data_IF_903485567941
#
_entry.id   IF_903485567941
#
_cell.length_a   1.000
_cell.length_b   1.000
_cell.length_c   1.000
_cell.angle_alpha   90.00
_cell.angle_beta   90.00
_cell.angle_gamma   90.00
#
_symmetry.space_group_name_H-M   'P 1'
#
loop_
_entity.id
_entity.type
_entity.pdbx_description
1 polymer ?
#
# COMPACT_ATOMS: atom_id res chain seq x y z
N UNK A 1 0.37 40.04 1.08
CA UNK A 1 0.00 38.99 0.10
C UNK A 1 -0.51 39.33 -1.02
N UNK A 2 0.00 39.08 -2.28
CA UNK A 2 -1.04 39.35 -3.75
C UNK A 2 -2.06 38.35 -3.93
N UNK A 3 -3.27 38.87 -4.79
CA UNK A 3 -4.06 37.96 -4.65
C UNK A 3 -3.95 36.90 -5.46
N UNK A 4 -2.61 37.05 -6.23
CA UNK A 4 -2.46 35.72 -7.42
C UNK A 4 -1.92 35.17 -6.90
N UNK A 5 -1.07 35.30 -5.45
CA UNK A 5 -0.08 34.17 -4.69
C UNK A 5 -1.35 33.40 -3.88
N UNK A 6 -2.23 34.36 -3.03
CA UNK A 6 -3.63 33.52 -2.49
C UNK A 6 -4.18 32.85 -3.56
N UNK A 7 -4.17 32.94 -4.66
CA UNK A 7 -5.05 31.74 -5.12
C UNK A 7 -4.36 30.78 -6.35
N UNK A 8 -2.36 30.58 -5.87
CA UNK A 8 -2.08 29.70 -6.29
C UNK A 8 -1.70 28.93 -4.72
N UNK A 9 -1.53 29.51 -3.76
CA UNK A 9 -2.08 28.77 -2.62
C UNK A 9 -3.23 27.73 -2.37
N UNK A 10 -4.54 28.53 -2.95
CA UNK A 10 -5.80 27.58 -3.37
C UNK A 10 -5.33 26.37 -3.77
N UNK A 11 -4.86 26.48 -5.27
CA UNK A 11 -4.66 25.74 -5.85
C UNK A 11 -3.86 24.54 -5.77
N UNK A 12 -3.13 24.72 -4.95
CA UNK A 12 -2.00 23.63 -4.47
C UNK A 12 -2.75 23.07 -3.58
N UNK A 13 -3.44 23.65 -2.45
CA UNK A 13 -5.04 23.39 -1.66
C UNK A 13 -5.64 22.24 -2.19
N UNK A 14 -6.12 22.74 -3.48
CA UNK A 14 -6.92 21.48 -4.37
C UNK A 14 -6.32 20.40 -4.83
N UNK A 15 -4.84 20.98 -5.55
CA UNK A 15 -4.25 19.41 -6.24
C UNK A 15 -3.57 18.32 -4.46
N UNK A 16 -3.30 18.88 -3.29
CA UNK A 16 -3.36 17.78 -2.35
C UNK A 16 -4.53 17.58 -1.76
N UNK A 17 -5.74 18.21 -1.85
CA UNK A 17 -6.92 17.57 -1.26
C UNK A 17 -7.03 16.36 -2.61
N UNK A 18 -6.89 16.64 -3.66
CA UNK A 18 -7.26 15.09 -4.49
C UNK A 18 -6.55 14.06 -4.52
N UNK A 19 -4.74 14.46 -3.93
CA UNK A 19 -3.64 13.54 -3.41
C UNK A 19 -3.80 12.83 -2.16
N UNK A 20 -4.63 13.16 -1.54
CA UNK A 20 -4.39 13.23 -0.01
C UNK A 20 -6.12 11.96 -0.19
N UNK A 21 -7.28 12.06 -1.08
CA UNK A 21 -8.10 11.02 -1.70
C UNK A 21 -7.40 10.23 -1.94
N UNK A 22 -6.68 9.90 -3.24
CA UNK A 22 -5.95 9.02 -4.09
C UNK A 22 -5.63 8.18 -3.24
N UNK A 23 -4.57 8.80 -2.01
CA UNK A 23 -3.69 8.26 -1.51
C UNK A 23 -4.55 7.36 -0.22
N UNK A 24 -5.13 7.87 0.35
CA UNK A 24 -5.94 6.76 1.55
C UNK A 24 -6.61 5.76 0.78
N UNK A 25 -8.19 6.38 -0.38
CA UNK A 25 -8.67 5.03 -1.03
C UNK A 25 -8.46 4.24 -1.96
N UNK A 26 -7.03 4.75 -2.28
CA UNK A 26 -6.23 3.81 -4.75
C UNK A 26 -5.08 3.37 -3.56
N UNK A 27 -3.66 3.85 -2.98
CA UNK A 27 -2.64 3.63 -3.16
C UNK A 27 -2.70 3.02 -1.57
N UNK A 28 -3.28 3.21 -0.42
CA UNK A 28 -3.46 2.53 0.74
C UNK A 28 -4.44 0.89 0.70
N UNK A 29 -6.01 1.59 0.95
CA UNK A 29 -6.90 0.86 0.77
C UNK A 29 -6.65 -0.24 -0.31
N UNK A 30 -7.08 0.18 -1.42
CA UNK A 30 -6.67 -0.61 -2.39
C UNK A 30 -6.15 -1.69 -2.53
N UNK A 31 -4.82 -0.93 -3.21
CA UNK A 31 -3.45 -1.35 -3.45
C UNK A 31 -3.22 -2.15 -2.27
N UNK A 32 -3.27 -2.31 -1.25
CA UNK A 32 -2.78 -3.04 -0.09
C UNK A 32 -3.62 -3.75 0.13
N UNK A 33 -4.59 -3.16 1.33
CA UNK A 33 -5.19 -4.13 2.13
C UNK A 33 -6.35 -4.84 1.33
N UNK A 34 -6.98 -3.72 0.20
CA UNK A 34 -8.29 -4.95 -0.42
C UNK A 34 -7.57 -6.11 -1.03
N UNK A 35 -6.46 -6.20 -1.82
CA UNK A 35 -5.97 -7.22 -2.80
C UNK A 35 -5.24 -7.89 -2.05
N UNK A 36 -4.88 -7.86 -1.02
CA UNK A 36 -4.23 -8.69 -0.26
C UNK A 36 -4.94 -10.06 0.73
N UNK A 37 -6.76 -9.67 0.57
CA UNK A 37 -7.13 -10.51 1.66
C UNK A 37 -7.23 -11.53 0.37
N UNK A 38 -8.18 -11.49 -0.80
CA UNK A 38 -7.97 -13.02 -1.82
C UNK A 38 -6.80 -13.93 -1.58
N UNK A 39 -5.20 -13.08 -1.58
CA UNK A 39 -4.66 -14.39 -1.28
C UNK A 39 -4.46 -15.23 0.00
N UNK A 40 -4.75 -14.20 1.24
CA UNK A 40 -5.09 -14.72 2.66
C UNK A 40 -6.56 -15.87 2.36
N UNK A 41 -7.19 -15.59 2.23
CA UNK A 41 -8.37 -16.79 1.91
C UNK A 41 -7.63 -17.68 0.77
N UNK A 42 -7.43 -17.30 0.16
CA UNK A 42 -6.87 -19.00 -0.65
C UNK A 42 -5.74 -19.41 0.03
N UNK A 43 -4.98 -18.96 0.71
CA UNK A 43 -3.81 -19.55 1.09
C UNK A 43 -4.63 -20.65 2.43
N UNK A 44 -5.24 -19.92 3.08
CA UNK A 44 -5.98 -20.93 4.47
C UNK A 44 -6.85 -21.42 3.88
N UNK A 45 -7.36 -21.62 3.02
CA UNK A 45 -8.05 -22.67 2.29
C UNK A 45 -7.71 -24.15 1.36
N UNK A 46 -6.79 -23.42 0.84
CA UNK A 46 -6.07 -24.62 -0.63
C UNK A 46 -4.41 -24.94 0.06
N UNK A 47 -3.98 -24.50 0.98
CA UNK A 47 -2.77 -24.79 1.10
C UNK A 47 -2.89 -25.08 2.31
N UNK A 48 -2.14 -26.57 2.76
CA UNK A 48 -2.17 -27.16 4.33
C UNK A 48 -0.82 -26.42 5.06
N UNK A 49 -0.84 -26.04 6.55
CA UNK A 49 0.05 -25.34 7.13
C UNK A 49 1.41 -26.18 7.02
N UNK A 50 1.82 -27.35 6.49
CA UNK A 50 3.16 -27.50 6.18
C UNK A 50 3.62 -27.56 4.38
N UNK A 51 2.54 -27.14 3.21
CA UNK A 51 2.94 -26.07 2.66
C UNK A 51 3.83 -25.57 2.76
N UNK A 52 4.94 -25.27 1.72
CA UNK A 52 6.15 -24.72 1.38
C UNK A 52 5.79 -22.95 1.44
N UNK A 53 4.64 -22.69 0.34
CA UNK A 53 4.17 -21.46 -0.20
C UNK A 53 3.14 -21.26 1.38
N UNK A 54 2.55 -22.07 1.91
CA UNK A 54 1.81 -21.37 3.13
C UNK A 54 3.00 -20.93 4.32
N UNK A 55 3.97 -21.50 4.58
CA UNK A 55 4.98 -20.90 5.07
C UNK A 55 5.70 -19.72 4.72
N UNK A 56 5.54 -19.56 3.44
CA UNK A 56 6.42 -18.41 2.96
C UNK A 56 6.26 -17.34 3.40
N UNK A 57 4.05 -17.31 3.17
CA UNK A 57 3.45 -15.99 2.99
C UNK A 57 2.42 -15.84 4.10
N UNK A 58 2.77 -17.40 5.12
CA UNK A 58 1.93 -17.01 6.51
C UNK A 58 2.37 -15.54 7.35
N UNK A 59 3.49 -15.10 6.98
CA UNK A 59 4.13 -13.66 8.09
C UNK A 59 3.43 -12.46 7.73
N UNK A 60 3.50 -12.68 6.03
CA UNK A 60 2.44 -11.56 5.45
C UNK A 60 1.25 -11.60 5.89
N UNK A 61 0.42 -12.30 6.48
CA UNK A 61 -1.45 -12.51 6.35
C UNK A 61 -1.33 -11.96 8.05
N UNK A 62 -0.57 -12.33 8.66
CA UNK A 62 -0.56 -12.10 10.48
C UNK A 62 -2.15 -11.35 10.78
N UNK A 63 -2.02 -10.09 10.25
CA UNK A 63 -3.19 -8.99 11.29
C UNK A 63 -4.06 -8.74 10.07
N UNK A 64 -3.86 -9.31 8.86
CA UNK A 64 -4.27 -8.38 7.43
C UNK A 64 -6.35 -8.34 7.79
N UNK A 65 -6.63 -9.70 8.24
CA UNK A 65 -8.01 -10.03 7.97
C UNK A 65 -8.88 -9.48 9.36
N UNK A 66 -8.00 -9.13 10.08
CA UNK A 66 -8.41 -8.25 11.88
C UNK A 66 -8.90 -7.53 11.23
N UNK A 67 -7.70 -6.80 10.85
CA UNK A 67 -7.83 -5.18 10.28
C UNK A 67 -8.08 -4.66 9.27
N UNK A 68 -8.44 -5.78 7.99
CA UNK A 68 -9.22 -5.34 7.00
C UNK A 68 -10.90 -5.19 7.56
N UNK A 69 -11.47 -6.29 8.68
CA UNK A 69 -12.47 -5.93 9.35
C UNK A 69 -13.14 -4.77 10.14
N UNK A 70 -12.10 -4.24 11.08
CA UNK A 70 -11.70 -3.21 11.13
C UNK A 70 -12.52 -1.91 10.52
N UNK A 71 -11.35 -1.99 9.48
CA UNK A 71 -11.45 -0.60 8.59
C UNK A 71 -12.39 -1.11 7.83
N UNK A 72 -13.42 -2.17 7.60
CA UNK A 72 -14.94 -2.28 6.68
C UNK A 72 -15.76 -1.80 7.72
N UNK A 73 -15.64 -1.43 9.02
CA UNK A 73 -16.78 -1.24 10.20
C UNK A 73 -16.15 0.50 10.26
N UNK A 74 -14.90 1.10 10.33
CA UNK A 74 -15.05 2.18 10.90
C UNK A 74 -14.38 3.43 9.48
N UNK A 75 -14.16 2.99 8.76
CA UNK A 75 -13.28 3.38 7.53
C UNK A 75 -13.95 3.65 5.87
N UNK A 76 -14.33 2.28 5.71
CA UNK A 76 -15.10 2.42 4.30
C UNK A 76 -16.79 1.92 4.50
N UNK A 77 -17.17 2.04 5.27
CA UNK A 77 -18.60 1.69 5.90
C UNK A 77 -19.45 3.19 5.02
N UNK A 78 -20.74 3.45 5.12
CA UNK A 78 -21.37 4.04 4.81
C UNK A 78 -21.30 5.15 6.40
N UNK A 79 -21.19 6.96 5.73
CA UNK A 79 -20.90 7.72 6.62
C UNK A 79 -19.48 7.31 7.84
N UNK A 80 -18.77 6.35 6.67
CA UNK A 80 -17.40 5.97 7.24
C UNK A 80 -16.83 7.64 7.74
N UNK A 81 -14.98 7.08 8.02
CA UNK A 81 -14.20 7.95 8.15
C UNK A 81 -13.73 8.60 6.66
N UNK A 82 -14.00 7.67 5.29
CA UNK A 82 -14.15 8.44 3.89
C UNK A 82 -14.63 9.07 3.67
N UNK A 83 -16.27 8.92 3.76
CA UNK A 83 -17.10 9.59 3.84
C UNK A 83 -17.45 10.93 4.73
N UNK A 84 -16.84 10.81 5.77
CA UNK A 84 -16.66 12.10 6.75
C UNK A 84 -15.95 13.16 6.63
N UNK A 85 -14.48 12.85 5.99
CA UNK A 85 -13.24 13.71 6.37
C UNK A 85 -12.60 13.92 4.64
N UNK A 86 -12.54 13.39 3.81
CA UNK A 86 -11.68 12.89 2.66
C UNK A 86 -12.91 13.34 1.29
N UNK A 87 -12.51 14.50 0.68
CA UNK A 87 -13.05 14.37 -0.86
C UNK A 87 -13.16 13.14 -1.68
N UNK A 88 -14.16 13.15 -2.39
CA UNK A 88 -15.51 13.62 -2.61
C UNK A 88 -16.35 13.34 -2.04
N UNK A 89 -16.03 12.96 -0.60
CA UNK A 89 -17.20 12.38 0.60
C UNK A 89 -18.24 11.30 0.20
N UNK A 90 -19.27 10.87 0.21
CA UNK A 90 -20.39 9.82 -0.20
C UNK A 90 -20.10 9.41 -1.62
N UNK A 91 -19.21 9.87 -2.22
CA UNK A 91 -18.59 9.18 -3.74
C UNK A 91 -16.99 8.51 -3.68
N UNK A 92 -16.40 8.41 -2.23
CA UNK A 92 -15.25 7.95 -2.50
C UNK A 92 -14.58 6.74 -2.90
N UNK A 93 -15.67 5.65 -2.41
CA UNK A 93 -15.66 4.47 -2.57
C UNK A 93 -16.09 3.87 -4.11
N UNK A 94 -17.17 5.11 -4.52
CA UNK A 94 -17.43 4.78 -5.75
C UNK A 94 -15.74 5.17 -6.60
N UNK A 95 -15.22 5.53 -6.63
CA UNK A 95 -13.62 5.89 -6.80
C UNK A 95 -12.96 4.73 -7.09
N UNK A 96 -12.64 4.05 -5.71
CA UNK A 96 -12.22 2.92 -5.59
C UNK A 96 -12.50 2.14 -6.02
N UNK A 97 -13.99 1.64 -6.42
CA UNK A 97 -14.43 0.68 -7.90
C UNK A 97 -14.18 0.62 -8.84
N UNK A 98 -14.00 2.32 -9.09
CA UNK A 98 -13.91 2.15 -10.90
C UNK A 98 -12.23 2.14 -11.02
N UNK A 99 -11.50 2.45 -9.94
CA UNK A 99 -10.04 2.15 -9.99
C UNK A 99 -9.88 1.05 -10.05
N UNK A 100 -10.53 0.01 -9.55
CA UNK A 100 -10.15 -1.38 -9.22
C UNK A 100 -10.51 -2.46 -10.30
N UNK A 101 -11.13 -1.81 -12.01
CA UNK A 101 -11.82 -2.03 -13.12
C UNK A 101 -10.38 -2.45 -14.32
N UNK A 102 -9.43 -1.76 -13.61
CA UNK A 102 -8.30 -1.82 -14.67
C UNK A 102 -6.93 -1.92 -13.86
N UNK A 103 -7.81 -2.07 -12.50
CA UNK A 103 -6.19 -3.08 -11.63
C UNK A 103 -5.54 -4.08 -11.96
N UNK A 104 -4.26 -4.20 -12.31
CA UNK A 104 -3.78 -5.78 -12.65
C UNK A 104 -2.96 -6.04 -11.84
N UNK A 105 -2.65 -7.38 -10.84
CA UNK A 105 -2.18 -7.64 -10.12
C UNK A 105 -0.62 -7.93 -10.85
N UNK A 106 0.00 -8.01 -11.58
CA UNK A 106 1.14 -8.22 -12.63
C UNK A 106 2.17 -7.16 -12.42
N UNK A 107 1.06 -6.06 -12.35
CA UNK A 107 1.83 -4.92 -12.63
C UNK A 107 1.80 -4.03 -11.45
N UNK A 108 1.80 -4.90 -10.05
CA UNK A 108 2.06 -4.59 -8.80
C UNK A 108 3.81 -4.55 -8.40
N UNK A 109 3.84 -5.27 -8.87
CA UNK A 109 5.55 -5.79 -9.29
C UNK A 109 6.48 -4.15 -8.87
N UNK A 110 7.17 -3.80 -8.15
CA UNK A 110 7.48 -2.14 -8.05
C UNK A 110 8.22 -2.22 -9.49
N UNK A 111 9.35 -2.76 -9.90
CA UNK A 111 10.31 -2.14 -11.11
C UNK A 111 8.93 -2.41 -12.71
N UNK A 112 7.73 -3.35 -12.34
CA UNK A 112 7.04 -3.03 -13.37
C UNK A 112 6.06 -1.48 -13.33
N UNK A 113 5.55 -1.41 -12.09
CA UNK A 113 4.75 -0.21 -11.44
C UNK A 113 5.41 1.16 -11.84
N UNK A 114 6.26 1.03 -11.30
CA UNK A 114 7.68 2.50 -11.79
C UNK A 114 7.93 2.37 -13.38
N UNK A 115 7.84 1.72 -14.14
CA UNK A 115 8.06 1.77 -15.81
C UNK A 115 6.42 2.27 -16.33
N UNK A 116 5.27 1.34 -15.55
CA UNK A 116 4.04 1.90 -15.72
C UNK A 116 3.94 3.24 -15.67
N UNK A 117 4.45 3.72 -14.24
CA UNK A 117 3.71 5.49 -14.02
C UNK A 117 4.79 6.26 -14.73
N UNK A 118 5.69 6.00 -15.84
CA UNK A 118 6.64 7.15 -16.62
C UNK A 118 7.99 7.15 -15.41
N UNK A 119 8.11 6.56 -14.30
CA UNK A 119 9.34 6.86 -13.13
C UNK A 119 10.28 6.15 -13.14
N UNK A 120 10.60 5.04 -14.41
CA UNK A 120 11.64 4.55 -14.90
C UNK A 120 11.16 4.23 -16.12
N UNK A 121 12.29 3.44 -16.85
CA UNK A 121 12.40 2.88 -18.18
C UNK A 121 12.92 1.27 -18.18
N UNK A 122 13.12 0.17 -18.83
CA UNK A 122 13.50 -0.92 -19.04
C UNK A 122 15.11 -0.39 -19.44
N UNK A 123 16.01 -1.58 -18.49
CA UNK A 123 17.36 -1.01 -18.52
C UNK A 123 17.65 -2.51 -18.16
N UNK A 124 18.29 -3.17 -19.06
CA UNK A 124 18.58 -4.71 -18.46
C UNK A 124 20.07 -4.59 -18.07
N UNK A 125 20.91 -3.72 -18.21
CA UNK A 125 21.96 -3.64 -17.69
C UNK A 125 21.87 -3.07 -16.19
N UNK A 126 21.42 -2.24 -15.26
CA UNK A 126 20.93 -2.08 -14.24
C UNK A 126 20.40 -3.59 -13.17
N UNK A 127 20.95 -3.28 -12.20
CA UNK A 127 20.77 -4.46 -11.11
C UNK A 127 19.52 -4.59 -10.89
N UNK A 128 18.67 -3.84 -11.08
CA UNK A 128 17.08 -3.76 -10.43
C UNK A 128 16.35 -3.83 -12.18
N UNK A 129 16.78 -4.19 -13.36
CA UNK A 129 16.02 -4.09 -14.35
C UNK A 129 15.63 -3.36 -15.12
N UNK A 130 15.54 -1.65 -14.48
CA UNK A 130 14.84 -0.71 -14.67
C UNK A 130 16.37 0.50 -14.10
N UNK A 131 15.88 1.90 -14.65
CA UNK A 131 16.53 3.15 -14.75
C UNK A 131 15.89 4.15 -14.26
N UNK A 132 15.68 4.70 -13.39
CA UNK A 132 14.98 5.78 -12.68
C UNK A 132 14.77 6.60 -13.56
N UNK A 133 13.96 8.06 -14.40
CA UNK A 133 14.07 8.86 -14.64
C UNK A 133 14.33 10.24 -13.84
N UNK A 134 13.58 9.58 -12.69
CA UNK A 134 13.84 10.95 -11.54
C UNK A 134 14.89 10.12 -10.41
N UNK A 135 15.23 11.22 -9.86
CA UNK A 135 16.90 10.48 -9.34
C UNK A 135 16.31 10.93 -8.07
N UNK A 136 15.65 12.23 -7.81
CA UNK A 136 15.27 12.56 -6.55
C UNK A 136 13.70 11.94 -6.36
N UNK A 137 13.90 10.62 -6.20
CA UNK A 137 12.80 9.49 -5.42
C UNK A 137 13.28 8.49 -4.64
N UNK A 138 13.45 9.10 -3.33
CA UNK A 138 14.01 7.80 -2.58
C UNK A 138 13.11 7.02 -2.20
N UNK A 139 11.65 6.50 -2.51
CA UNK A 139 10.71 5.76 -2.48
C UNK A 139 11.05 4.71 -3.17
N UNK A 140 11.60 4.89 -4.53
CA UNK A 140 11.78 4.29 -5.54
C UNK A 140 13.31 3.40 -5.54
N UNK A 141 14.17 4.56 -5.06
CA UNK A 141 15.66 3.83 -4.52
C UNK A 141 15.18 3.12 -3.26
N UNK A 142 14.85 2.87 -2.38
CA UNK A 142 15.45 2.12 -1.28
C UNK A 142 14.20 1.06 -1.71
N UNK A 143 12.67 1.57 -2.19
CA UNK A 143 11.83 0.37 -2.70
C UNK A 143 12.74 -0.75 -3.56
N UNK A 144 13.23 -0.11 -4.40
CA UNK A 144 14.15 -1.27 -5.45
C UNK A 144 15.03 -2.20 -4.64
N UNK A 145 15.73 -1.59 -3.71
CA UNK A 145 16.84 -2.05 -3.04
C UNK A 145 16.21 -3.06 -1.98
N UNK A 146 14.99 -3.15 -1.87
CA UNK A 146 13.75 -3.71 -0.68
C UNK A 146 13.21 -4.93 -1.76
N UNK A 147 12.79 -5.16 -3.11
CA UNK A 147 12.41 -5.76 -3.63
C UNK A 147 12.97 -6.88 -4.21
N UNK A 148 14.46 -6.17 -4.25
CA UNK A 148 15.43 -7.10 -5.42
C UNK A 148 15.63 -8.11 -3.96
N UNK A 149 15.94 -7.81 -2.64
CA UNK A 149 16.31 -8.39 -1.40
C UNK A 149 14.59 -9.42 -1.24
N UNK A 150 13.59 -9.01 -1.42
CA UNK A 150 11.91 -9.86 -1.33
C UNK A 150 12.31 -11.26 -2.87
N UNK A 151 13.18 -10.44 -3.71
CA UNK A 151 12.63 -11.23 -4.95
C UNK A 151 13.81 -12.51 -4.62
N UNK A 152 14.77 -11.96 -4.43
CA UNK A 152 16.38 -13.12 -4.44
C UNK A 152 15.60 -14.16 -3.14
N UNK A 153 15.28 -13.66 -2.07
CA UNK A 153 14.97 -14.76 -0.60
C UNK A 153 13.70 -15.82 -1.32
N UNK A 154 12.79 -15.10 -2.67
CA UNK A 154 11.63 -16.15 -2.58
C UNK A 154 11.83 -17.04 -3.83
N UNK A 155 13.05 -16.32 -4.85
CA UNK A 155 13.73 -17.42 -5.77
C UNK A 155 14.52 -18.89 -5.07
N UNK A 156 15.13 -18.40 -4.11
CA UNK A 156 16.26 -19.05 -3.48
C UNK A 156 15.10 -20.23 -2.28
N UNK A 157 14.19 -19.97 -2.04
CA UNK A 157 12.87 -20.49 -1.57
C UNK A 157 12.05 -21.31 -2.56
N UNK A 158 11.68 -20.76 -2.96
CA UNK A 158 10.69 -21.61 -4.12
C UNK A 158 11.66 -22.75 -4.90
N UNK A 159 12.96 -22.32 -5.43
CA UNK A 159 13.58 -23.57 -5.85
C UNK A 159 14.37 -24.61 -5.07
N UNK A 160 14.19 -24.45 -3.76
CA UNK A 160 14.45 -25.59 -3.03
C UNK A 160 13.36 -26.44 -2.89
N UNK A 161 12.41 -26.48 -2.67
CA UNK A 161 11.09 -27.31 -3.29
C UNK A 161 10.76 -27.55 -4.15
N UNK A 162 10.57 -26.53 -5.49
CA UNK A 162 10.54 -26.85 -7.09
C UNK A 162 11.50 -26.80 -7.73
N UNK A 163 12.18 -27.94 -7.91
CA UNK A 163 13.21 -27.92 -8.64
C UNK A 163 13.17 -27.95 -10.22
N UNK A 164 11.71 -28.25 -10.58
CA UNK A 164 11.62 -28.15 -12.00
C UNK A 164 10.13 -27.45 -12.56
N UNK A 165 9.46 -26.90 -13.25
CA UNK A 165 8.46 -26.77 -13.48
C UNK A 165 7.17 -27.66 -13.95
N UNK A 166 8.23 -28.82 -14.02
CA UNK A 166 6.85 -30.17 -13.95
C UNK A 166 6.55 -30.35 -12.48
N UNK A 167 7.31 -30.06 -11.45
CA UNK A 167 7.31 -30.37 -9.90
C UNK A 167 6.04 -29.51 -9.53
N UNK A 168 6.42 -27.61 -10.15
CA UNK A 168 5.05 -27.14 -9.88
C UNK A 168 4.41 -27.20 -10.60
N UNK A 169 4.02 -28.04 -11.46
CA UNK A 169 2.79 -27.85 -12.33
C UNK A 169 2.14 -28.97 -11.69
N UNK A 170 2.64 -30.23 -11.04
CA UNK A 170 2.12 -31.58 -10.11
C UNK A 170 1.77 -31.02 -8.84
N UNK A 171 1.94 -30.26 -8.09
CA UNK A 171 1.30 -29.39 -7.00
C UNK A 171 -0.29 -29.00 -7.01
N UNK A 172 -0.75 -30.51 -6.81
CA UNK A 172 -2.84 -29.89 -6.46
C UNK A 172 -2.84 -28.68 -5.57
N UNK A 173 -2.08 -28.80 -4.26
CA UNK A 173 -2.40 -27.82 -3.71
C UNK A 173 -2.07 -26.14 -4.04
N UNK A 174 -0.88 -25.66 -4.73
CA UNK A 174 -0.43 -24.92 -5.01
C UNK A 174 -1.35 -24.13 -6.56
N UNK A 175 -1.51 -25.32 -7.37
CA UNK A 175 -2.65 -25.43 -8.32
C UNK A 175 -3.93 -24.72 -8.18
N UNK A 176 -4.66 -25.10 -6.63
CA UNK A 176 -6.15 -24.47 -6.33
C UNK A 176 -5.82 -23.53 -5.73
N UNK A 177 -5.15 -23.23 -4.45
CA UNK A 177 -4.37 -21.66 -4.78
C UNK A 177 -4.65 -21.09 -5.12
N UNK A 178 -3.54 -21.05 -6.81
CA UNK A 178 -3.96 -19.78 -7.34
C UNK A 178 -5.13 -19.72 -7.82
N UNK A 179 -5.81 -21.08 -8.51
CA UNK A 179 -7.34 -20.88 -8.90
C UNK A 179 -8.26 -20.28 -7.93
N UNK A 180 -8.44 -20.34 -6.70
CA UNK A 180 -9.17 -19.56 -6.09
C UNK A 180 -8.60 -18.57 -5.52
N UNK A 181 -7.41 -17.91 -5.45
CA UNK A 181 -6.74 -16.91 -5.54
C UNK A 181 -7.34 -15.98 -6.91
N UNK A 182 -7.28 -16.19 -7.62
CA UNK A 182 -7.64 -15.83 -8.96
C UNK A 182 -9.29 -15.27 -8.79
N UNK A 183 -9.84 -15.84 -8.70
CA UNK A 183 -11.97 -16.07 -8.16
C UNK A 183 -12.06 -15.46 -7.20
N UNK A 184 -11.47 -15.36 -6.60
CA UNK A 184 -11.56 -14.25 -5.27
C UNK A 184 -11.18 -12.60 -5.68
N UNK A 185 -9.73 -12.80 -6.31
CA UNK A 185 -9.93 -11.20 -6.88
C UNK A 185 -10.59 -10.86 -7.69
N UNK A 186 -11.46 -11.68 -8.42
CA UNK A 186 -12.59 -11.63 -9.33
C UNK A 186 -13.97 -11.23 -8.62
N UNK A 187 -14.26 -11.71 -7.77
CA UNK A 187 -15.56 -11.55 -6.47
C UNK A 187 -15.53 -10.96 -5.53
N UNK A 188 -14.74 -10.50 -5.07
CA UNK A 188 -14.63 -9.85 -3.51
C UNK A 188 -13.83 -8.48 -3.10
N UNK A 189 -13.70 -7.35 -4.06
CA UNK A 189 -13.84 -6.67 -3.00
C UNK A 189 -15.47 -5.26 -2.95
N UNK A 190 -16.13 -5.89 -1.95
CA UNK A 190 -17.29 -5.66 -1.67
C UNK A 190 -16.74 -4.55 -0.50
N UNK A 191 -17.73 -3.32 -1.79
CA UNK A 191 -17.74 -1.98 -0.77
C UNK A 191 -19.19 -2.23 -0.54
N UNK A 192 -19.60 -1.69 0.98
CA UNK A 192 -21.16 -1.87 1.51
C UNK A 192 -21.88 -0.84 0.07
N UNK A 193 -22.85 -0.91 0.11
CA UNK A 193 -23.67 0.58 -0.84
C UNK A 193 -25.35 0.33 -0.17
N UNK A 194 -25.07 1.89 0.40
CA UNK A 194 -26.80 2.62 1.26
C UNK A 194 -27.46 2.49 -0.29
N UNK A 195 -28.60 1.47 0.17
CA UNK A 195 -29.43 1.72 -0.69
C UNK A 195 -30.62 2.92 -0.12
N UNK A 196 -31.11 3.72 -0.58
CA UNK A 196 -31.54 4.89 -0.60
C UNK A 196 -32.91 4.64 0.25
N UNK A 197 -33.21 5.01 1.40
CA UNK A 197 -34.72 4.89 1.84
C UNK A 197 -34.77 3.80 2.83
N UNK A 198 -33.96 2.99 3.67
CA UNK A 198 -33.73 2.12 4.63
C UNK A 198 -32.89 2.31 5.65
N UNK A 199 -32.90 2.30 6.60
CA UNK A 199 -32.04 3.32 7.64
C UNK A 199 -31.48 1.13 8.53
N UNK A 200 -31.50 0.35 7.36
CA UNK A 200 -31.05 -0.94 8.10
C UNK A 200 -30.21 -1.15 7.03
N UNK A 201 -29.07 -2.05 7.31
CA UNK A 201 -27.87 -2.30 6.77
C UNK A 201 -28.28 -3.79 6.12
N UNK A 202 -28.34 -3.85 4.91
CA UNK A 202 -29.04 -5.40 4.32
C UNK A 202 -27.27 -5.47 3.67
N UNK A 203 -26.61 -6.52 4.56
CA UNK A 203 -25.26 -7.59 4.04
C UNK A 203 -25.93 -7.99 2.86
N UNK A 204 -26.33 -8.15 1.67
CA UNK A 204 -27.04 -8.90 1.30
C UNK A 204 -25.97 -9.72 0.04
N UNK A 205 -25.62 -10.32 0.51
CA UNK A 205 -24.48 -11.37 -0.40
C UNK A 205 -24.92 -11.83 -1.54
N UNK A 206 -26.46 -11.93 -1.87
CA UNK A 206 -27.21 -12.60 -2.79
C UNK A 206 -27.50 -11.10 -3.89
N UNK A 207 -27.91 -10.13 -3.59
CA UNK A 207 -27.30 -9.26 -4.53
C UNK A 207 -26.12 -8.50 -5.24
N UNK A 208 -24.55 -9.17 -4.37
CA UNK A 208 -23.56 -8.55 -4.69
C UNK A 208 -23.34 -9.47 -6.15
N UNK A 209 -23.95 -10.34 -6.21
CA UNK A 209 -23.39 -11.21 -7.73
C UNK A 209 -23.98 -9.76 -9.08
N UNK A 210 -24.60 -8.94 -9.13
CA UNK A 210 -24.80 -8.14 -9.80
C UNK A 210 -23.77 -6.90 -10.11
N UNK A 211 -23.73 -6.27 -8.76
CA UNK A 211 -23.09 -5.44 -9.01
C UNK A 211 -21.70 -5.95 -8.97
N UNK A 212 -21.08 -6.84 -8.51
CA UNK A 212 -20.09 -7.45 -8.61
C UNK A 212 -19.53 -7.96 -10.24
N UNK A 213 -20.96 -8.42 -10.70
CA UNK A 213 -21.12 -8.19 -12.33
C UNK A 213 -20.61 -7.16 -13.45
N UNK A 214 -20.53 -6.00 -12.79
CA UNK A 214 -20.93 -4.44 -12.72
C UNK A 214 -19.56 -3.65 -12.68
N UNK A 215 -18.77 -4.09 -12.00
CA UNK A 215 -17.92 -3.63 -11.16
C UNK A 215 -16.05 -4.23 -11.17
N UNK A 216 -16.84 -5.96 -11.38
CA UNK A 216 -15.78 -7.16 -10.51
C UNK A 216 -14.59 -7.36 -11.76
N UNK A 217 -13.55 -7.90 -12.20
CA UNK A 217 -12.67 -8.51 -13.00
C UNK A 217 -13.38 -9.52 -13.47
N UNK A 218 -14.35 -9.62 -13.08
CA UNK A 218 -15.27 -11.25 -13.28
C UNK A 218 -15.20 -11.87 -14.60
N UNK A 219 -14.84 -11.56 -15.94
CA UNK A 219 -14.76 -11.56 -16.80
C UNK A 219 -13.30 -11.59 -17.63
N UNK A 220 -12.04 -11.67 -16.64
CA UNK A 220 -10.97 -11.26 -16.99
C UNK A 220 -10.00 -12.28 -16.62
N UNK A 221 -10.45 -13.52 -15.82
CA UNK A 221 -9.75 -14.77 -15.69
C UNK A 221 -8.67 -15.24 -16.96
N UNK A 222 -9.46 -15.08 -18.14
CA UNK A 222 -8.93 -15.58 -19.30
C UNK A 222 -8.24 -14.64 -19.77
N UNK A 223 -7.47 -13.18 -19.27
CA UNK A 223 -6.66 -12.33 -19.83
C UNK A 223 -5.37 -12.85 -19.75
N UNK A 224 -3.95 -12.97 -21.16
CA UNK A 224 -3.31 -13.08 -21.62
C UNK A 224 -2.28 -12.81 -20.03
N UNK A 225 -2.45 -12.05 -19.54
CA UNK A 225 -1.70 -10.82 -19.13
C UNK A 225 -1.24 -11.89 -17.09
N UNK A 226 -2.30 -12.53 -17.14
CA UNK A 226 -2.52 -13.49 -15.98
C UNK A 226 -2.10 -14.55 -15.72
N UNK A 227 -0.49 -15.14 -14.36
CA UNK A 227 0.38 -16.03 -14.23
C UNK A 227 -0.34 -16.99 -14.89
N UNK A 228 0.08 -18.59 -15.33
CA UNK A 228 -1.10 -19.50 -15.28
C UNK A 228 -0.77 -20.06 -14.28
N UNK A 229 0.37 -20.05 -12.94
CA UNK A 229 1.16 -20.97 -12.18
C UNK A 229 1.65 -22.13 -12.94
N UNK A 230 1.97 -21.91 -14.00
CA UNK A 230 3.25 -23.14 -14.67
C UNK A 230 4.58 -23.14 -14.68
N UNK A 231 4.98 -21.86 -14.36
CA UNK A 231 6.82 -22.06 -14.50
C UNK A 231 6.92 -21.08 -12.56
N UNK A 232 8.27 -21.92 -12.36
CA UNK A 232 8.73 -21.11 -11.17
C UNK A 232 9.02 -19.35 -11.16
N UNK A 233 9.29 -19.39 -12.36
CA UNK A 233 9.71 -17.68 -12.63
C UNK A 233 8.12 -17.19 -12.77
N UNK A 234 7.19 -17.40 -12.27
CA UNK A 234 5.68 -16.74 -11.98
C UNK A 234 5.26 -17.11 -10.76
N UNK A 235 6.12 -18.65 -10.48
CA UNK A 235 5.35 -18.33 -8.71
C UNK A 235 6.30 -17.52 -7.79
N UNK A 236 7.43 -17.34 -8.41
CA UNK A 236 8.31 -16.36 -7.78
C UNK A 236 7.95 -14.84 -7.87
N UNK A 237 7.91 -14.69 -9.12
CA UNK A 237 6.82 -13.35 -9.39
C UNK A 237 5.82 -12.45 -8.22
N UNK A 238 5.03 -13.69 -7.94
CA UNK A 238 4.08 -13.73 -7.57
C UNK A 238 3.92 -13.62 -6.00
N UNK A 239 4.55 -14.30 -5.60
CA UNK A 239 4.93 -14.53 -4.45
C UNK A 239 5.52 -13.48 -3.66
N UNK A 240 6.74 -12.76 -4.43
CA UNK A 240 7.61 -11.60 -4.23
C UNK A 240 6.50 -10.29 -4.47
N UNK A 241 5.52 -9.91 -5.39
CA UNK A 241 4.64 -8.82 -5.45
C UNK A 241 3.59 -9.21 -4.06
N UNK A 242 2.92 -10.37 -3.73
CA UNK A 242 2.36 -10.61 -2.33
C UNK A 242 2.93 -9.73 -1.39
N UNK A 243 4.34 -9.56 -0.82
CA UNK A 243 5.50 -10.13 0.00
C UNK A 243 5.58 -8.05 0.24
N UNK A 244 5.79 -7.97 -1.40
CA UNK A 244 5.41 -6.13 -1.43
C UNK A 244 4.56 -5.57 -0.99
N UNK A 245 3.68 -6.21 -1.73
CA UNK A 245 2.36 -5.37 -1.88
C UNK A 245 2.09 -5.82 0.11
N UNK A 246 1.79 -6.70 0.76
CA UNK A 246 1.44 -6.88 2.71
C UNK A 246 2.68 -6.22 3.58
N UNK A 247 3.88 -5.81 3.05
CA UNK A 247 4.92 -5.65 3.87
C UNK A 247 5.48 -4.15 3.00
N UNK A 248 6.25 -4.52 2.36
CA UNK A 248 7.00 -2.80 1.72
C UNK A 248 6.39 -1.85 1.69
N UNK A 249 5.14 -2.22 0.60
CA UNK A 249 4.42 -1.39 -0.22
C UNK A 249 3.27 -0.26 1.00
N UNK A 250 2.89 -1.92 1.69
CA UNK A 250 1.74 -1.18 2.82
C UNK A 250 3.09 -0.04 3.94
N UNK A 251 3.87 -0.04 4.69
CA UNK A 251 4.76 0.39 4.80
C UNK A 251 4.85 1.92 4.52
N UNK A 252 5.05 2.16 3.13
CA UNK A 252 5.32 3.42 2.36
C UNK A 252 4.29 4.22 2.55
N UNK A 253 2.99 3.74 2.16
CA UNK A 253 1.55 4.76 1.94
C UNK A 253 0.98 4.37 3.60
N UNK A 254 1.74 3.64 4.38
CA UNK A 254 0.72 3.94 5.80
C UNK A 254 1.42 4.65 7.02
N UNK A 255 2.61 4.72 7.41
CA UNK A 255 3.12 5.00 8.21
C UNK A 255 3.88 6.57 7.96
N UNK A 256 3.42 7.42 7.21
CA UNK A 256 4.25 7.81 6.92
C UNK A 256 2.49 9.35 6.73
N UNK A 257 1.49 8.67 6.57
CA UNK A 257 0.10 9.51 7.31
C UNK A 257 0.32 10.48 8.23
N UNK A 258 1.00 10.62 9.65
CA UNK A 258 0.80 11.30 10.10
C UNK A 258 1.98 12.03 10.53
N UNK A 259 3.91 11.73 10.30
CA UNK A 259 4.83 12.42 10.38
C UNK A 259 4.89 13.17 9.30
N UNK A 260 4.74 12.88 7.89
CA UNK A 260 4.43 13.39 7.06
C UNK A 260 3.84 14.23 6.24
N UNK A 261 2.20 13.98 6.92
CA UNK A 261 1.22 14.67 6.10
C UNK A 261 0.32 15.06 7.26
N UNK A 262 0.53 14.94 8.38
CA UNK A 262 -0.54 15.56 9.43
C UNK A 262 -1.07 16.44 9.83
N UNK A 263 0.14 17.59 9.06
CA UNK A 263 0.19 18.91 9.27
C UNK A 263 -1.12 19.49 8.40
N UNK A 264 -2.32 19.98 8.53
CA UNK A 264 -3.41 19.68 7.41
C UNK A 264 -3.33 20.73 6.89
N UNK A 265 -3.12 22.08 6.63
CA UNK A 265 -2.85 23.19 6.19
C UNK A 265 -1.90 23.09 4.94
N UNK A 266 -0.73 22.10 4.90
CA UNK A 266 0.29 21.77 4.05
C UNK A 266 -0.64 20.70 3.07
N UNK A 267 -1.26 19.48 3.69
CA UNK A 267 -2.28 18.82 3.20
C UNK A 267 -3.59 18.05 3.65
N UNK A 268 -4.49 19.28 3.01
CA UNK A 268 -5.79 19.50 3.94
C UNK A 268 -6.37 17.91 2.92
N UNK A 269 -7.33 17.19 3.17
CA UNK A 269 -8.28 16.24 3.22
C UNK A 269 -9.76 16.50 2.54
N UNK A 270 -9.79 18.03 2.51
CA UNK A 270 -11.22 18.43 2.11
C UNK A 270 -11.00 19.88 1.99
N UNK A 271 -11.70 19.94 0.75
CA UNK A 271 -11.62 21.59 0.20
C UNK A 271 -13.25 21.98 0.02
N UNK A 272 -13.87 22.74 0.86
CA UNK A 272 -15.31 23.12 1.67
C UNK A 272 -15.66 24.21 0.39
N UNK A 273 -14.95 24.57 -0.36
CA UNK A 273 -15.60 26.03 -1.38
C UNK A 273 -14.97 25.95 -2.76
N UNK A 274 -15.39 26.47 -4.05
CA UNK A 274 -14.84 26.39 -4.94
C UNK A 274 -13.66 26.99 -5.25
N UNK A 275 -12.96 27.06 -6.30
CA UNK A 275 -11.86 28.28 -6.46
C UNK A 275 -12.59 29.64 -6.99
N UNK A 276 -12.15 30.55 -6.34
CA UNK A 276 -12.68 31.74 -6.20
C UNK A 276 -12.59 32.48 -7.63
N UNK A 277 -13.62 32.57 -8.20
CA UNK A 277 -13.99 33.34 -10.05
C UNK A 277 -13.38 35.09 -9.46
N UNK A 278 -13.18 35.60 -10.10
CA UNK A 278 -12.96 37.27 -10.17
C UNK A 278 -14.58 37.62 -10.12
N UNK A 279 -14.61 38.75 -9.15
CA UNK A 279 -16.22 39.18 -8.90
C UNK A 279 -16.85 38.73 -8.28
N UNK A 280 -16.64 37.43 -7.24
CA UNK A 280 -17.29 36.75 -6.14
C UNK A 280 -16.77 37.32 -4.97
N UNK A 281 -17.68 37.29 -3.90
CA UNK A 281 -17.26 37.38 -2.60
C UNK A 281 -16.05 36.92 -2.13
N UNK A 282 -15.80 36.05 -2.45
CA UNK A 282 -14.67 34.68 -2.12
C UNK A 282 -13.65 35.49 -3.05
N UNK A 283 -13.32 35.99 -4.19
CA UNK A 283 -12.26 36.34 -4.62
C UNK A 283 -11.75 37.12 -4.09
N UNK A 284 -12.99 38.36 -3.91
CA UNK A 284 -13.08 39.69 -2.74
C UNK A 284 -12.19 39.11 -1.36
N UNK A 285 -12.71 37.78 -0.46
CA UNK A 285 -12.01 37.75 0.51
C UNK A 285 -10.71 36.89 0.54
N UNK A 286 -10.36 36.84 -0.60
CA UNK A 286 -9.00 36.36 -1.09
C UNK A 286 -7.98 37.17 -1.40
N UNK A 287 -8.53 38.62 -1.85
CA UNK A 287 -7.78 40.09 -1.74
C UNK A 287 -7.52 40.78 -0.54
N UNK A 288 -7.96 40.37 0.04
CA UNK A 288 -8.70 41.26 1.70
C UNK A 288 -8.39 40.69 2.89
N UNK A 289 -8.13 39.47 2.71
CA UNK A 289 -7.72 38.49 3.64
C UNK A 289 -7.35 37.01 3.50
N UNK A 290 -5.95 37.16 3.17
CA UNK A 290 -5.80 35.97 2.36
C UNK A 290 -5.66 34.47 3.20
N UNK A 291 -5.59 34.62 4.57
CA UNK A 291 -5.02 33.62 5.47
C UNK A 291 -6.60 33.18 6.17
N UNK A 292 -7.41 33.96 5.63
CA UNK A 292 -9.33 33.82 6.74
C UNK A 292 -9.66 33.16 5.24
N UNK A 293 -9.34 33.54 3.79
CA UNK A 293 -9.94 32.40 2.57
C UNK A 293 -9.47 31.08 2.39
N UNK A 294 -8.16 31.11 2.42
CA UNK A 294 -7.51 29.89 3.00
C UNK A 294 -7.96 29.13 4.18
N UNK A 295 -8.36 29.33 5.57
CA UNK A 295 -8.52 28.48 6.33
C UNK A 295 -9.89 28.03 5.63
N UNK A 296 -10.94 29.00 5.42
CA UNK A 296 -12.23 28.80 5.40
C UNK A 296 -12.52 27.67 3.68
N UNK A 297 -11.50 28.01 3.03
CA UNK A 297 -11.41 26.56 1.90
C UNK A 297 -11.22 25.00 1.77
N UNK A 298 -10.18 24.88 3.20
CA UNK A 298 -9.59 23.91 3.68
C UNK A 298 -10.42 23.14 4.22
N UNK A 299 -9.64 22.02 4.84
CA UNK A 299 -10.65 20.83 5.76
C UNK A 299 -10.79 21.85 7.18
N UNK A 300 -12.19 21.62 7.69
CA UNK A 300 -12.19 22.31 8.84
C UNK A 300 -12.05 21.67 10.39
N UNK A 301 -12.25 21.98 11.37
CA UNK A 301 -11.47 21.69 12.49
C UNK A 301 -11.89 20.94 13.32
N UNK A 302 -13.06 20.17 12.70
CA UNK A 302 -13.94 19.67 13.68
C UNK A 302 -13.50 17.75 12.80
N UNK A 303 -13.15 18.29 11.04
CA UNK A 303 -12.84 17.29 10.47
C UNK A 303 -11.59 16.95 10.50
N UNK A 304 -10.42 18.23 10.81
CA UNK A 304 -9.11 18.47 10.87
C UNK A 304 -8.71 17.63 12.36
N UNK A 305 -9.48 17.93 13.10
CA UNK A 305 -8.97 16.83 14.47
C UNK A 305 -9.36 14.90 14.39
N UNK A 306 -10.85 14.76 13.80
CA UNK A 306 -10.92 13.80 13.64
C UNK A 306 -9.45 12.93 12.85
N UNK A 307 -9.73 13.57 11.52
CA UNK A 307 -8.79 13.04 10.71
C UNK A 307 -7.19 13.06 11.17
N UNK A 308 -6.64 14.00 11.58
CA UNK A 308 -5.73 13.57 12.45
C UNK A 308 -5.20 12.99 13.64
N UNK A 309 -6.29 12.95 14.16
CA UNK A 309 -6.82 11.42 15.74
C UNK A 309 -6.89 10.25 14.55
N UNK A 310 -6.95 9.82 13.81
CA UNK A 310 -7.16 8.63 12.84
C UNK A 310 -6.08 8.35 12.02
N UNK A 311 -5.39 9.36 11.84
CA UNK A 311 -4.20 9.14 11.21
C UNK A 311 -2.82 9.05 11.88
N UNK A 312 -2.89 9.60 13.06
CA UNK A 312 -1.75 9.41 14.61
C UNK A 312 -2.23 7.45 14.95
N UNK A 313 -2.98 7.16 14.86
CA UNK A 313 -2.87 5.76 14.82
C UNK A 313 -2.80 4.88 14.03
N UNK A 314 -3.34 4.88 12.85
CA UNK A 314 -3.35 4.44 11.44
C UNK A 314 -1.42 4.16 11.21
N UNK A 315 -0.71 5.06 11.95
CA UNK A 315 1.28 5.75 11.68
C UNK A 315 1.40 4.83 13.00
N UNK A 316 0.88 4.24 13.72
CA UNK A 316 1.33 3.41 15.09
C UNK A 316 1.95 2.34 14.78
N UNK A 317 2.83 1.90 15.09
CA UNK A 317 3.95 0.59 15.19
C UNK A 317 2.94 0.13 16.36
N UNK A 318 2.64 -1.37 16.50
CA UNK A 318 2.20 -2.07 17.70
C UNK A 318 3.35 -2.60 18.53
N UNK A 319 3.79 -3.03 19.76
CA UNK A 319 4.65 -3.05 20.34
C UNK A 319 4.87 -4.51 20.15
N UNK A 320 3.89 -5.66 19.58
CA UNK A 320 4.30 -7.00 19.29
C UNK A 320 4.91 -6.84 17.73
N UNK A 321 4.99 -6.11 16.77
CA UNK A 321 4.97 -5.51 15.76
C UNK A 321 6.27 -6.98 15.62
N UNK A 322 6.26 -7.38 13.99
CA UNK A 322 7.19 -8.35 13.56
C UNK A 322 7.69 -8.18 11.97
N UNK A 323 8.76 -7.45 12.34
CA UNK A 323 9.15 -6.52 10.85
C UNK A 323 9.73 -7.69 9.96
N UNK A 324 9.82 -7.26 8.57
CA UNK A 324 10.16 -7.73 7.33
C UNK A 324 11.58 -8.22 7.70
N UNK A 325 12.02 -9.80 7.44
CA UNK A 325 13.28 -10.11 7.72
C UNK A 325 13.82 -10.93 9.26
N UNK A 326 12.24 -10.61 10.08
CA UNK A 326 12.17 -11.58 11.54
C UNK A 326 11.13 -12.70 11.20
N UNK A 327 10.86 -13.31 12.14
CA UNK A 327 9.80 -14.76 12.25
C UNK A 327 9.42 -14.46 13.90
N UNK A 328 8.27 -14.47 14.13
CA UNK A 328 7.60 -14.89 15.07
C UNK A 328 7.63 -16.28 15.71
N UNK A 329 7.79 -17.24 14.57
CA UNK A 329 7.81 -18.31 15.47
C UNK A 329 9.54 -18.97 14.62
N UNK A 330 10.14 -19.34 15.53
CA UNK A 330 11.99 -19.41 15.68
C UNK A 330 11.86 -20.87 14.55
N UNK A 331 10.74 -21.71 15.18
CA UNK A 331 10.71 -23.31 14.01
C UNK A 331 10.03 -23.49 13.13
N UNK A 332 9.36 -22.31 12.19
CA UNK A 332 8.59 -22.66 11.38
C UNK A 332 9.07 -23.18 10.46
N UNK A 333 9.99 -24.27 10.28
CA UNK A 333 10.67 -24.83 9.39
C UNK A 333 11.91 -25.78 9.83
N UNK A 334 11.36 -27.02 9.59
CA UNK A 334 13.11 -27.94 9.87
C UNK A 334 14.07 -28.02 8.81
N UNK A 335 13.30 -27.36 7.58
CA UNK A 335 14.84 -27.15 6.56
C UNK A 335 15.65 -26.21 6.62
N UNK A 336 17.07 -27.06 6.79
CA UNK A 336 18.06 -26.37 6.84
C UNK A 336 18.53 -25.11 5.64
N UNK A 337 18.21 -25.45 4.55
CA UNK A 337 18.34 -24.58 3.57
C UNK A 337 17.39 -23.62 3.37
N UNK A 338 16.16 -24.00 3.70
CA UNK A 338 15.50 -22.54 4.10
C UNK A 338 15.23 -21.76 4.96
N UNK A 339 16.45 -22.28 6.25
CA UNK A 339 16.57 -21.53 7.53
C UNK A 339 17.95 -21.03 6.68
N UNK A 340 18.96 -21.51 6.37
CA UNK A 340 20.07 -20.61 5.34
C UNK A 340 19.52 -19.27 4.25
N UNK A 341 18.81 -19.58 3.30
CA UNK A 341 18.24 -18.95 2.79
C UNK A 341 17.28 -17.66 3.48
N UNK A 342 16.52 -17.88 4.59
CA UNK A 342 15.85 -16.52 5.15
C UNK A 342 17.42 -15.82 5.89
N UNK A 343 17.99 -16.40 6.18
CA UNK A 343 19.08 -15.88 7.12
C UNK A 343 20.23 -15.09 5.90
N UNK A 344 19.95 -15.43 5.19
CA UNK A 344 20.77 -14.43 3.76
C UNK A 344 19.60 -13.15 3.77
N UNK A 345 18.72 -13.45 3.62
CA UNK A 345 17.63 -12.25 3.52
C UNK A 345 17.80 -11.44 4.31
N UNK A 346 17.58 -11.95 6.05
CA UNK A 346 17.44 -11.17 7.28
C UNK A 346 19.05 -9.94 7.31
N UNK A 347 20.30 -11.00 7.23
CA UNK A 347 21.81 -9.89 6.76
C UNK A 347 21.03 -8.97 5.64
N UNK A 348 21.05 -9.81 4.48
CA UNK A 348 20.73 -8.45 3.01
C UNK A 348 19.36 -7.34 3.65
N UNK A 349 18.95 -7.50 4.21
CA UNK A 349 17.76 -6.10 4.69
C UNK A 349 18.88 -5.16 5.67
N UNK A 350 19.11 -5.88 6.60
CA UNK A 350 20.41 -5.14 7.52
C UNK A 350 21.47 -4.06 6.75
N UNK A 351 21.98 -5.01 5.82
CA UNK A 351 22.48 -3.99 4.96
C UNK A 351 22.14 -2.73 4.04
N UNK A 352 20.94 -3.08 3.26
CA UNK A 352 19.74 -1.89 2.92
C UNK A 352 19.48 -0.76 4.01
N UNK A 353 19.47 -1.54 5.09
CA UNK A 353 19.16 -0.22 6.17
C UNK A 353 20.65 0.69 6.38
N UNK A 354 21.63 -0.01 6.49
CA UNK A 354 22.48 0.44 6.91
C UNK A 354 22.91 1.70 5.52
N UNK A 355 22.45 1.23 4.76
CA UNK A 355 22.78 2.00 2.98
C UNK A 355 21.71 3.02 2.88
N UNK A 356 20.67 2.94 3.63
CA UNK A 356 19.49 3.93 3.68
C UNK A 356 19.90 4.91 3.99
N UNK A 357 20.43 4.54 6.05
CA UNK A 357 20.96 5.68 7.13
C UNK A 357 21.71 6.06 6.68
N UNK A 358 22.93 5.81 6.06
CA UNK A 358 23.80 6.79 5.58
C UNK A 358 23.49 7.58 4.43
N UNK A 359 22.87 7.32 3.38
CA UNK A 359 22.08 8.33 2.12
C UNK A 359 21.17 9.39 2.96
N UNK A 360 20.55 8.71 3.84
CA UNK A 360 20.28 10.14 4.97
C UNK A 360 21.03 11.13 5.07
N UNK A 361 21.90 10.40 5.70
CA UNK A 361 23.04 11.51 6.47
C UNK A 361 23.93 12.44 5.76
N UNK A 362 23.91 12.31 4.27
CA UNK A 362 24.37 12.63 3.35
C UNK A 362 23.17 14.26 2.71
N UNK A 363 23.43 15.29 3.17
CA UNK A 363 22.75 16.20 2.64
C UNK A 363 23.03 16.97 1.48
N UNK A 364 23.78 16.08 0.66
CA UNK A 364 24.60 16.58 -0.80
C UNK A 364 23.56 15.63 -1.51
N UNK A 365 23.03 14.40 -1.34
CA UNK A 365 22.25 13.87 -2.31
C UNK A 365 20.66 14.41 -2.50
N UNK A 366 20.39 14.64 -3.49
CA UNK A 366 19.20 14.99 -4.29
C UNK A 366 17.88 14.18 -4.12
N UNK A 367 18.15 13.15 -3.99
CA UNK A 367 17.25 11.60 -3.83
C UNK A 367 16.94 11.32 -2.24
N UNK A 368 17.36 12.46 -1.60
CA UNK A 368 17.11 11.89 -0.21
C UNK A 368 15.88 13.12 0.52
N UNK A 369 16.27 14.06 0.01
CA UNK A 369 15.75 15.47 1.05
C UNK A 369 14.28 15.96 0.34
N UNK A 370 14.47 15.75 -0.79
CA UNK A 370 13.97 17.03 -1.77
C UNK A 370 14.10 18.28 -1.52
N UNK A 371 12.83 19.00 -1.26
CA UNK A 371 13.45 20.62 -1.23
C UNK A 371 12.48 21.07 0.42
N UNK A 372 12.26 20.02 0.72
CA UNK A 372 12.03 19.84 2.60
C UNK A 372 12.80 19.53 3.34
N UNK A 373 13.88 18.97 3.13
CA UNK A 373 14.85 18.32 3.54
C UNK A 373 14.92 17.87 4.76
N UNK A 374 13.68 16.92 4.59
CA UNK A 374 12.85 15.88 5.33
C UNK A 374 13.61 14.37 4.99
N UNK A 375 13.88 13.32 5.77
CA UNK A 375 15.05 12.33 5.98
C UNK A 375 13.65 11.34 5.13
N UNK A 376 13.96 10.38 4.15
CA UNK A 376 13.11 9.18 4.18
C UNK A 376 13.10 8.19 4.59
N UNK A 377 12.49 7.92 5.34
CA UNK A 377 12.28 6.39 7.06
C UNK A 377 11.35 5.23 6.12
N UNK A 378 10.37 5.14 5.32
CA UNK A 378 9.23 4.62 5.65
C UNK A 378 9.63 3.52 4.66
N UNK A 379 10.86 3.00 4.42
CA UNK A 379 11.24 1.81 3.63
C UNK A 379 12.56 1.50 4.85
N UNK A 380 12.59 1.77 5.55
CA UNK A 380 14.16 1.26 6.60
C UNK A 380 13.02 -0.39 7.04
N UNK A 381 14.28 -1.23 6.88
CA UNK A 381 13.06 -2.81 6.81
C UNK A 381 13.47 -2.97 8.64
N UNK A 382 13.94 -2.19 9.53
CA UNK A 382 13.95 -2.63 10.78
C UNK A 382 13.82 -3.46 11.38
N UNK A 383 15.02 -4.26 10.86
CA UNK A 383 14.96 -6.18 10.91
C UNK A 383 16.05 -6.48 12.31
N UNK A 384 17.02 -5.17 13.03
CA UNK A 384 17.81 -5.21 14.34
C UNK A 384 17.64 -3.76 14.83
N UNK A 385 17.82 -3.76 16.33
CA UNK A 385 17.52 -3.06 16.76
C UNK A 385 19.09 -2.44 17.27
N UNK A 386 19.84 -2.11 15.82
CA UNK A 386 20.91 -1.71 15.54
C UNK A 386 21.09 0.33 16.68
N UNK A 387 20.37 0.43 16.55
CA UNK A 387 20.27 2.13 16.84
C UNK A 387 19.71 2.24 18.35
N UNK A 388 19.21 0.89 19.02
CA UNK A 388 18.64 0.98 20.32
C UNK A 388 17.62 1.31 20.27
N UNK A 389 16.57 2.01 19.58
CA UNK A 389 15.03 2.71 19.33
C UNK A 389 14.03 1.91 18.93
N UNK A 390 13.25 1.23 19.71
CA UNK A 390 12.48 0.19 19.30
C UNK A 390 11.64 1.53 18.10
N UNK A 391 11.12 0.42 17.07
CA UNK A 391 10.06 1.12 16.21
C UNK A 391 8.59 0.95 16.72
N UNK A 392 8.36 1.33 18.17
CA UNK A 392 6.84 1.54 18.51
C UNK A 392 6.46 2.79 18.41
N UNK A 393 5.26 2.98 18.30
CA UNK A 393 4.35 4.28 18.27
C UNK A 393 4.58 4.76 16.98
N UNK A 394 4.84 5.87 16.95
CA UNK A 394 4.44 7.03 15.66
C UNK A 394 6.33 7.41 15.26
N UNK A 395 6.64 6.14 14.61
CA UNK A 395 8.25 6.21 14.68
C UNK A 395 8.78 6.56 12.27
N UNK A 396 7.64 6.43 11.80
CA UNK A 396 7.76 6.06 10.17
C UNK A 396 8.88 5.39 9.74
N UNK A 397 9.27 4.67 10.87
CA UNK A 397 10.45 3.09 10.56
C UNK A 397 9.91 2.26 10.64
N UNK A 398 10.28 1.37 9.54
CA UNK A 398 9.99 -0.48 10.03
C UNK A 398 8.80 -0.41 8.78
N UNK A 399 9.63 -2.06 8.55
CA UNK A 399 8.51 -2.26 7.55
C UNK A 399 8.14 -3.79 8.15
N UNK A 400 6.46 -3.65 8.66
CA UNK A 400 5.79 -4.74 8.90
C UNK A 400 5.98 -5.99 8.15
N UNK A 401 5.70 -7.22 8.71
CA UNK A 401 5.60 -8.57 7.59
C UNK A 401 4.62 -8.30 7.19
N UNK A 402 3.01 -8.35 7.64
CA UNK A 402 1.80 -7.72 7.33
C UNK A 402 1.29 -6.45 7.11
N UNK A 403 0.26 -6.52 6.96
CA UNK A 403 -0.79 -5.34 6.91
C UNK A 403 -1.12 -5.50 8.41
N UNK A 404 -0.56 -4.47 9.00
CA UNK A 404 -0.90 -4.58 10.85
C UNK A 404 -1.75 -3.61 11.60
N UNK A 405 -2.04 -2.31 10.22
CA UNK A 405 -3.14 -1.45 10.82
C UNK A 405 -3.37 -0.54 9.45
#
# INVERSE_FOLDING_TARGET
>A
MDVQETIWQLAKAYVTVNDSAWHGLISHWLHTHAVIEPFVIATHRQLSVTHPIHKLLKPHYRDTMTINALARQVLTNANGFFEMTVCPGEHALRISSYVYKNWNFTEQALPVDLVKRGMAKPDPSSPYGVSLLIKDYPYAVDGLAVWSAIESWVDEYCRIYYPSDDVLQGDVELQAWWKEALKNLIHKIIFSKRLPGSGEFVSNALHLGEVVREVGHGDIADQPWWPKMTTITELVRTCSTIIWIASALHAAVNFGQYPYAGYLPNRPTVSGRPMPEPGTKEYEEAETNPDKAFIHTITSQLQSIIGVSLIEVLSSHSSDEVYLGQRDEPKWTSDDKAKRAFEKFRKNLIDIQGIIMNMNKNDKLQNRYGLAKFPYMLLYPNTSDADGESATGITAKGIPNSISI
#
